data_IF_935884698994
#
_entry.id   IF_935884698994
#
_cell.length_a   1.000
_cell.length_b   1.000
_cell.length_c   1.000
_cell.angle_alpha   90.00
_cell.angle_beta   90.00
_cell.angle_gamma   90.00
#
_symmetry.space_group_name_H-M   'P 1'
#
loop_
_entity.id
_entity.type
_entity.pdbx_description
1 polymer ?
#
# COMPACT_ATOMS: atom_id res chain seq x y z
N UNK A 1 11.02 -14.47 8.28
CA UNK A 1 10.76 -13.60 8.89
C UNK A 1 10.02 -12.21 8.47
N UNK A 2 8.51 -12.07 8.30
CA UNK A 2 7.65 -11.40 7.33
C UNK A 2 6.83 -11.11 8.43
N UNK A 3 6.91 -12.06 9.97
CA UNK A 3 5.78 -11.58 11.19
C UNK A 3 5.46 -10.11 11.10
N UNK A 4 6.76 -9.17 11.82
CA UNK A 4 6.56 -7.46 11.75
C UNK A 4 5.57 -7.14 11.05
N UNK A 5 5.54 -7.29 9.50
CA UNK A 5 4.96 -6.64 8.16
C UNK A 5 3.53 -6.97 8.52
N UNK A 6 3.68 -8.67 8.83
CA UNK A 6 2.10 -8.96 8.88
C UNK A 6 1.51 -8.02 10.23
N UNK A 7 2.04 -8.43 11.26
CA UNK A 7 2.02 -7.72 12.68
C UNK A 7 1.25 -6.27 12.61
N UNK A 8 2.10 -5.48 11.93
CA UNK A 8 1.93 -4.10 11.38
C UNK A 8 0.00 -3.93 10.52
N UNK A 9 -0.09 -4.74 9.81
CA UNK A 9 -0.78 -5.17 8.84
C UNK A 9 -2.54 -5.28 9.55
N UNK A 10 -2.31 -6.31 10.92
CA UNK A 10 -3.19 -6.61 11.79
C UNK A 10 -3.89 -6.02 12.28
N UNK A 11 -2.94 -4.57 13.08
CA UNK A 11 -3.47 -4.17 13.69
C UNK A 11 -3.29 -2.30 12.78
N UNK A 12 -3.25 -2.14 11.67
CA UNK A 12 -3.49 -0.85 11.21
C UNK A 12 -5.13 -1.11 10.95
N UNK A 13 -5.73 0.79 10.92
CA UNK A 13 -6.95 0.78 10.96
C UNK A 13 -7.27 1.14 9.91
N UNK A 14 -8.40 0.75 9.82
CA UNK A 14 -8.92 1.50 8.24
C UNK A 14 -8.89 3.36 8.09
N UNK A 15 -8.55 3.31 6.22
CA UNK A 15 -8.51 4.49 6.15
C UNK A 15 -6.35 4.49 6.48
N UNK A 16 -5.88 3.95 6.85
CA UNK A 16 -4.48 4.51 7.10
C UNK A 16 -3.70 4.35 5.43
N UNK A 17 -3.31 5.56 5.12
CA UNK A 17 -2.36 4.98 3.70
C UNK A 17 -1.22 4.07 4.04
N UNK A 18 -0.95 2.89 3.47
CA UNK A 18 -0.61 1.72 3.64
C UNK A 18 0.80 1.62 1.93
N UNK A 19 2.35 0.93 2.22
CA UNK A 19 2.77 0.64 1.43
C UNK A 19 3.14 -0.90 1.53
N UNK A 20 2.68 -1.54 0.59
CA UNK A 20 2.97 -3.29 1.26
C UNK A 20 3.86 -3.75 -0.18
N UNK A 21 5.02 -4.53 -0.03
CA UNK A 21 6.03 -4.65 -0.54
C UNK A 21 5.83 -6.03 -0.61
N UNK A 22 5.17 -7.30 -1.50
CA UNK A 22 4.63 -8.52 -1.43
C UNK A 22 5.52 -9.48 -3.01
N UNK A 23 5.41 -10.66 -2.90
CA UNK A 23 6.06 -11.31 -4.12
C UNK A 23 4.47 -12.00 -4.88
N UNK A 24 5.15 -12.20 -5.98
CA UNK A 24 4.31 -12.36 -7.18
C UNK A 24 4.74 -14.01 -7.37
N UNK A 25 3.97 -14.52 -7.66
CA UNK A 25 3.89 -16.14 -8.14
C UNK A 25 5.31 -16.28 -8.81
N UNK A 26 5.86 -15.86 -10.08
CA UNK A 26 6.83 -15.91 -10.71
C UNK A 26 7.97 -15.34 -9.57
N UNK A 27 8.02 -15.57 -8.44
CA UNK A 27 9.35 -14.84 -7.77
C UNK A 27 9.49 -13.60 -7.60
N UNK A 28 9.16 -12.85 -8.41
CA UNK A 28 9.13 -11.25 -8.74
C UNK A 28 8.43 -10.25 -7.47
N UNK A 29 9.00 -9.29 -6.94
CA UNK A 29 8.20 -8.78 -5.68
C UNK A 29 7.59 -7.22 -6.39
N UNK A 30 7.13 -6.58 -5.74
CA UNK A 30 6.27 -6.17 -6.38
C UNK A 30 5.47 -5.00 -4.71
N UNK A 31 5.27 -3.71 -5.62
CA UNK A 31 4.74 -2.47 -4.41
C UNK A 31 3.38 -2.68 -4.75
N UNK A 32 2.29 -2.72 -3.37
CA UNK A 32 1.14 -2.37 -3.63
C UNK A 32 1.27 -0.71 -2.34
N UNK A 33 0.53 0.28 -3.21
CA UNK A 33 0.52 1.72 -2.61
C UNK A 33 -0.84 1.89 -2.75
N UNK A 34 -1.74 2.23 -1.11
CA UNK A 34 -3.01 2.45 -0.82
C UNK A 34 -3.56 2.73 -0.05
N UNK A 35 -5.08 2.80 0.32
CA UNK A 35 -5.50 2.91 1.59
C UNK A 35 -6.11 1.93 1.91
N UNK A 36 -5.43 1.26 3.36
CA UNK A 36 -5.80 -0.04 3.88
C UNK A 36 -7.65 0.08 4.45
N UNK A 37 -8.51 -0.89 3.85
CA UNK A 37 -9.76 -1.32 3.85
C UNK A 37 -9.89 -2.29 4.62
N UNK A 38 -9.39 -3.20 5.17
CA UNK A 38 -9.80 -4.26 6.03
C UNK A 38 -8.78 -5.47 5.79
N UNK A 39 -8.37 -6.34 7.15
CA UNK A 39 -7.31 -7.65 7.22
C UNK A 39 -8.87 -8.72 7.86
N UNK A 40 -8.42 -9.92 7.17
CA UNK A 40 -8.62 -11.12 8.16
C UNK A 40 -7.41 -12.23 8.25
N UNK A 41 -7.64 -12.92 8.66
CA UNK A 41 -6.39 -14.26 9.14
C UNK A 41 -5.44 -13.86 8.11
N UNK A 42 -5.67 -13.90 6.92
CA UNK A 42 -4.44 -14.33 5.99
C UNK A 42 -4.63 -13.71 5.22
N UNK A 43 -4.79 -12.90 4.71
CA UNK A 43 -4.56 -11.30 3.70
C UNK A 43 -6.11 -9.83 4.52
N UNK A 44 -5.28 -8.94 3.67
CA UNK A 44 -5.48 -7.95 3.44
C UNK A 44 -6.56 -6.74 2.41
N UNK A 45 -7.21 -6.14 2.14
CA UNK A 45 -7.80 -5.55 1.32
C UNK A 45 -7.01 -3.96 0.66
N UNK A 46 -6.23 -3.41 0.63
CA UNK A 46 -6.06 -1.88 0.08
C UNK A 46 -7.05 -1.31 -1.12
N UNK A 47 -7.44 -0.20 -1.19
CA UNK A 47 -7.88 0.69 -2.32
C UNK A 47 -6.82 1.17 -2.76
N UNK A 48 -6.29 0.61 -3.62
CA UNK A 48 -4.95 1.27 -5.02
C UNK A 48 -5.81 2.59 -5.28
N UNK A 49 -4.84 2.89 -6.56
CA UNK A 49 -5.04 3.91 -7.55
C UNK A 49 -5.84 3.19 -8.56
N UNK A 50 -6.00 1.77 -8.68
CA UNK A 50 -6.15 1.11 -10.35
C UNK A 50 -7.61 0.41 -9.67
N UNK A 51 -7.72 0.61 -8.36
CA UNK A 51 -8.99 -0.66 -7.72
C UNK A 51 -8.61 -1.09 -6.65
N UNK A 52 -9.51 -1.82 -5.94
CA UNK A 52 -8.88 -2.62 -4.49
C UNK A 52 -8.35 -3.72 -4.90
N UNK A 53 -7.15 -3.82 -4.06
CA UNK A 53 -6.16 -5.01 -4.43
C UNK A 53 -5.71 -5.83 -2.77
N UNK A 54 -5.91 -7.34 -3.11
CA UNK A 54 -6.25 -8.25 -2.37
C UNK A 54 -4.69 -8.75 -1.72
N UNK A 55 -3.84 -8.47 -1.02
CA UNK A 55 -2.53 -8.80 -0.32
C UNK A 55 -2.72 -10.03 0.39
N UNK A 56 -1.64 -11.26 0.23
CA UNK A 56 -1.91 -12.68 0.86
C UNK A 56 -1.09 -12.36 1.76
N UNK A 57 -0.61 -12.53 3.43
CA UNK A 57 0.13 -12.30 4.05
C UNK A 57 1.43 -13.20 3.90
N UNK A 58 1.13 -14.83 3.46
CA UNK A 58 2.28 -15.48 2.94
C UNK A 58 3.02 -14.94 2.33
N UNK A 59 2.66 -13.80 1.27
CA UNK A 59 3.55 -13.33 0.22
C UNK A 59 4.19 -11.54 0.77
N UNK A 60 3.89 -11.26 2.00
CA UNK A 60 4.04 -10.12 2.55
C UNK A 60 5.39 -10.09 2.65
N UNK A 61 6.59 -8.71 2.12
CA UNK A 61 7.90 -8.95 2.23
C UNK A 61 8.21 -8.05 3.38
N UNK A 62 7.43 -6.84 3.24
CA UNK A 62 7.22 -5.35 3.81
C UNK A 62 6.39 -4.81 3.95
N UNK A 63 5.92 -3.97 4.97
CA UNK A 63 4.66 -2.70 5.24
C UNK A 63 5.04 -1.88 5.99
N UNK A 64 4.91 -0.49 5.60
CA UNK A 64 4.61 0.79 6.74
C UNK A 64 3.82 1.41 6.31
N UNK A 65 3.41 2.29 7.22
CA UNK A 65 2.42 3.74 6.91
C UNK A 65 3.16 4.58 5.96
N UNK A 66 2.63 5.23 5.02
CA UNK A 66 3.08 6.25 4.35
C UNK A 66 2.42 7.71 4.72
N UNK A 67 2.67 8.85 4.36
CA UNK A 67 2.24 10.21 4.87
C UNK A 67 1.40 10.22 3.41
N UNK A 68 0.00 11.24 3.88
CA UNK A 68 -0.54 11.53 2.96
C UNK A 68 0.25 12.00 1.91
N UNK A 69 -0.18 12.24 0.15
CA UNK A 69 0.01 12.66 -0.65
C UNK A 69 0.55 14.29 -0.17
N UNK A 70 1.73 14.74 -0.75
CA UNK A 70 1.67 16.20 -0.84
C UNK A 70 0.76 16.82 -1.90
N UNK A 71 0.62 18.20 -1.04
CA UNK A 71 -0.25 19.32 -2.38
C UNK A 71 0.07 19.24 -3.27
N UNK A 72 -0.67 18.84 -4.48
CA UNK A 72 -0.24 19.19 -5.72
C UNK A 72 0.56 20.47 -6.15
N UNK A 73 1.58 20.84 -6.83
CA UNK A 73 2.48 22.04 -7.38
C UNK A 73 1.64 21.95 -8.54
N UNK A 74 1.31 23.84 -7.94
CA UNK A 74 0.41 24.46 -8.84
C UNK A 74 1.33 24.78 -10.14
N UNK A 75 0.34 24.16 -11.82
CA UNK A 75 0.65 24.42 -12.82
C UNK A 75 2.02 25.57 -13.02
N UNK A 76 3.16 25.52 -13.45
CA UNK A 76 3.37 26.67 -13.68
C UNK A 76 2.85 27.44 -14.91
N UNK A 77 2.27 28.25 -14.83
CA UNK A 77 1.68 29.09 -16.46
C UNK A 77 2.81 29.05 -16.92
N UNK A 78 2.73 28.78 -17.89
CA UNK A 78 4.11 29.46 -19.37
C UNK A 78 3.55 31.04 -19.47
N UNK A 79 4.21 31.84 -18.87
CA UNK A 79 3.59 33.16 -19.20
C UNK A 79 5.13 33.14 -20.35
N UNK A 80 4.21 32.90 -21.50
CA UNK A 80 4.95 33.53 -22.69
C UNK A 80 4.49 35.23 -23.16
N UNK A 81 5.14 36.14 -23.11
CA UNK A 81 4.77 36.94 -24.27
C UNK A 81 6.52 37.39 -24.27
#
# INVERSE_FOLDING_TARGET
>A
MNDQAVEFLRNTTEGTRVVIRYSLDDGQATDALGWFIRGDATACVIAGKRGMETVRFDRVIAAKEVPPPPAPRSPRRREGY
#
